data_IF_574569075235
#
_entry.id   IF_574569075235
#
_cell.length_a   1.000
_cell.length_b   1.000
_cell.length_c   1.000
_cell.angle_alpha   90.00
_cell.angle_beta   90.00
_cell.angle_gamma   90.00
#
_symmetry.space_group_name_H-M   'P 1'
#
loop_
_entity.id
_entity.type
_entity.pdbx_description
1 polymer ?
#
# COMPACT_ATOMS: atom_id res chain seq x y z
N UNK A 1 49.78 49.45 -25.18
CA UNK A 1 48.99 47.87 -25.34
C UNK A 1 48.18 47.93 -26.17
N UNK A 2 48.41 47.38 -27.22
CA UNK A 2 47.40 47.19 -28.69
C UNK A 2 46.38 45.82 -27.48
N UNK A 3 45.59 46.73 -27.91
CA UNK A 3 43.95 45.46 -27.69
C UNK A 3 43.99 44.62 -28.63
N UNK A 4 43.75 43.48 -28.42
CA UNK A 4 43.50 42.58 -29.61
C UNK A 4 42.10 42.23 -29.90
N UNK A 5 41.61 43.36 -30.53
CA UNK A 5 40.24 42.95 -30.31
C UNK A 5 39.78 41.58 -31.60
N UNK A 6 40.61 41.17 -32.00
CA UNK A 6 40.29 39.79 -32.43
C UNK A 6 40.33 38.86 -31.89
N UNK A 7 40.88 38.59 -31.15
CA UNK A 7 40.88 37.53 -29.42
C UNK A 7 39.38 37.52 -28.39
N UNK A 8 38.86 39.10 -28.78
CA UNK A 8 37.77 39.48 -27.82
C UNK A 8 36.58 39.04 -29.08
N UNK A 9 36.34 38.98 -29.89
CA UNK A 9 35.79 38.80 -30.79
C UNK A 9 35.69 37.11 -31.19
N UNK A 10 36.42 36.14 -30.98
CA UNK A 10 36.58 34.96 -30.82
C UNK A 10 35.83 34.39 -29.92
N UNK A 11 36.25 34.55 -28.30
CA UNK A 11 35.92 34.94 -26.89
C UNK A 11 34.21 35.04 -26.91
N UNK A 12 33.55 36.15 -27.16
CA UNK A 12 32.39 36.37 -27.58
C UNK A 12 31.69 35.28 -28.34
N UNK A 13 31.99 35.02 -29.84
CA UNK A 13 31.53 34.20 -30.48
C UNK A 13 31.32 32.54 -29.98
N UNK A 14 32.61 32.46 -28.87
CA UNK A 14 32.53 30.74 -28.26
C UNK A 14 31.35 30.89 -27.13
N UNK A 15 31.72 32.18 -26.86
CA UNK A 15 30.72 32.26 -25.61
C UNK A 15 29.28 31.99 -25.91
N UNK A 16 28.78 32.68 -27.29
CA UNK A 16 27.40 32.74 -27.69
C UNK A 16 27.11 31.35 -28.24
N UNK A 17 27.51 31.40 -29.14
CA UNK A 17 27.72 29.51 -29.43
C UNK A 17 27.06 28.36 -28.23
N UNK A 18 27.96 28.60 -27.09
CA UNK A 18 27.57 28.03 -25.80
C UNK A 18 26.19 28.32 -25.33
N UNK A 19 26.17 29.35 -24.97
CA UNK A 19 24.57 29.56 -24.45
C UNK A 19 23.66 29.11 -25.56
N UNK A 20 23.79 29.42 -26.87
CA UNK A 20 22.82 28.97 -27.80
C UNK A 20 22.53 26.99 -27.74
N UNK A 21 23.51 26.02 -27.56
CA UNK A 21 23.76 24.94 -27.44
C UNK A 21 22.98 24.75 -26.13
N UNK A 22 23.15 25.80 -24.78
CA UNK A 22 22.66 25.57 -23.31
C UNK A 22 21.26 25.33 -23.91
N UNK A 23 20.75 26.98 -24.51
CA UNK A 23 19.33 26.75 -24.62
C UNK A 23 18.43 26.27 -25.64
N UNK A 24 18.96 25.56 -26.36
CA UNK A 24 18.55 24.41 -27.24
C UNK A 24 18.46 22.65 -26.67
N UNK A 25 19.25 22.70 -25.71
CA UNK A 25 19.07 21.19 -24.35
C UNK A 25 18.31 21.80 -23.78
N UNK A 26 17.86 23.06 -22.90
CA UNK A 26 16.81 23.08 -22.05
C UNK A 26 15.60 22.87 -22.82
N UNK A 27 15.57 23.39 -24.30
CA UNK A 27 13.68 23.36 -25.37
C UNK A 27 13.58 21.41 -25.29
N UNK A 28 14.53 20.97 -25.52
CA UNK A 28 14.91 19.31 -26.12
C UNK A 28 14.27 18.77 -24.76
N UNK A 29 14.75 19.27 -23.16
CA UNK A 29 14.54 18.67 -22.15
C UNK A 29 12.87 19.11 -21.56
N UNK A 30 12.60 20.24 -22.07
CA UNK A 30 11.53 20.17 -21.79
C UNK A 30 10.15 19.79 -22.37
N UNK A 31 10.35 19.91 -23.95
CA UNK A 31 10.03 19.29 -24.75
C UNK A 31 9.46 17.41 -24.31
N UNK A 32 10.53 16.81 -24.19
CA UNK A 32 10.47 15.25 -23.91
C UNK A 32 9.68 15.47 -22.15
N UNK A 33 9.71 16.36 -21.77
CA UNK A 33 9.20 16.35 -19.99
C UNK A 33 7.54 16.69 -20.11
N UNK A 34 7.18 17.59 -21.44
CA UNK A 34 6.22 17.44 -21.96
C UNK A 34 5.46 16.41 -21.95
N UNK A 35 6.21 15.72 -23.04
CA UNK A 35 5.52 14.35 -23.80
C UNK A 35 5.31 13.64 -22.76
N UNK A 36 6.45 13.01 -21.67
CA UNK A 36 6.33 12.14 -20.68
C UNK A 36 5.08 12.84 -20.34
N UNK A 37 4.82 13.78 -19.65
CA UNK A 37 3.65 14.22 -18.87
C UNK A 37 2.44 13.97 -19.23
N UNK A 38 2.38 14.34 -21.18
CA UNK A 38 0.69 13.75 -21.59
C UNK A 38 0.69 12.11 -21.60
N UNK A 39 1.92 11.46 -22.02
CA UNK A 39 1.70 9.76 -22.43
C UNK A 39 1.14 9.79 -20.51
N UNK A 40 1.91 9.91 -19.49
CA UNK A 40 1.56 9.34 -18.31
C UNK A 40 0.14 9.61 -18.12
N UNK A 41 -0.62 11.12 -18.41
CA UNK A 41 -1.86 11.28 -17.71
C UNK A 41 -3.29 10.42 -18.83
N UNK A 42 -2.64 10.31 -19.74
CA UNK A 42 -3.25 9.56 -20.91
C UNK A 42 -3.19 7.84 -20.74
N UNK A 43 -2.37 7.70 -20.07
CA UNK A 43 -2.27 6.11 -19.40
C UNK A 43 -2.73 6.09 -18.04
N UNK A 44 -2.74 7.13 -17.19
CA UNK A 44 -3.86 6.94 -15.66
C UNK A 44 -5.01 7.17 -15.86
N UNK A 45 -5.38 7.75 -17.15
CA UNK A 45 -6.73 8.02 -17.26
C UNK A 45 -7.14 6.55 -17.92
N UNK A 46 -6.44 6.04 -18.56
CA UNK A 46 -7.13 4.41 -19.05
C UNK A 46 -6.95 3.39 -18.40
N UNK A 47 -6.14 3.07 -17.57
CA UNK A 47 -5.53 2.32 -16.03
C UNK A 47 -6.70 2.69 -14.94
N UNK A 48 -7.20 3.89 -14.73
CA UNK A 48 -8.18 4.09 -14.14
C UNK A 48 -9.44 3.77 -14.01
N UNK A 49 -10.25 4.22 -15.41
CA UNK A 49 -11.14 3.78 -15.90
C UNK A 49 -11.34 2.17 -16.28
N UNK A 50 -10.40 1.25 -16.55
CA UNK A 50 -10.19 0.26 -16.48
C UNK A 50 -10.72 -0.72 -15.03
N UNK A 51 -10.05 -0.13 -13.94
CA UNK A 51 -9.89 -0.53 -12.46
C UNK A 51 -11.46 -0.51 -12.11
N UNK A 52 -11.62 0.82 -12.36
CA UNK A 52 -12.93 1.44 -11.87
C UNK A 52 -14.37 0.38 -12.70
N UNK A 53 -14.38 -0.02 -13.62
CA UNK A 53 -15.13 -1.11 -14.09
C UNK A 53 -15.12 -2.49 -13.07
N UNK A 54 -13.78 -2.71 -12.83
CA UNK A 54 -13.56 -4.09 -11.69
C UNK A 54 -14.11 -3.60 -10.65
N UNK A 55 -14.28 -2.26 -10.10
CA UNK A 55 -14.33 -1.90 -8.70
C UNK A 55 -15.92 -1.79 -8.25
N UNK A 56 -16.51 -1.36 -9.76
CA UNK A 56 -17.89 -1.37 -9.57
C UNK A 56 -18.36 -2.82 -8.86
N UNK A 57 -17.64 -3.98 -9.59
CA UNK A 57 -18.32 -5.01 -8.86
C UNK A 57 -17.85 -5.36 -7.75
N UNK A 58 -16.57 -4.78 -7.62
CA UNK A 58 -16.58 -5.04 -5.99
C UNK A 58 -17.38 -4.33 -5.25
N UNK A 59 -17.98 -3.59 -5.44
CA UNK A 59 -19.39 -2.65 -4.26
C UNK A 59 -20.11 -3.91 -4.01
N UNK A 60 -20.85 -4.62 -5.08
CA UNK A 60 -21.82 -5.39 -5.42
C UNK A 60 -21.26 -6.45 -4.17
N UNK A 61 -20.07 -7.05 -4.70
CA UNK A 61 -19.14 -8.00 -3.79
C UNK A 61 -19.04 -7.81 -2.12
N UNK A 62 -18.96 -6.56 -2.03
CA UNK A 62 -18.29 -6.16 -0.87
C UNK A 62 -20.07 -6.40 0.08
N UNK A 63 -21.01 -6.14 -0.58
CA UNK A 63 -22.58 -6.21 -0.16
C UNK A 63 -22.66 -7.59 0.11
N UNK A 64 -22.17 -8.69 -0.12
CA UNK A 64 -22.64 -10.38 0.36
C UNK A 64 -21.53 -10.37 1.06
N UNK A 65 -22.35 -11.42 2.30
CA UNK A 65 -22.41 -11.55 3.87
C UNK A 65 -21.95 -13.15 3.41
N UNK A 66 -22.24 -13.94 2.91
CA UNK A 66 -22.06 -15.18 2.02
C UNK A 66 -21.34 -15.65 1.83
N UNK A 67 -20.42 -16.07 1.98
CA UNK A 67 -18.56 -16.70 0.95
C UNK A 67 -19.29 -17.27 -0.15
N UNK A 68 -20.09 -18.40 -0.43
CA UNK A 68 -20.67 -18.70 -1.57
C UNK A 68 -21.26 -17.64 -2.32
N UNK A 69 -21.70 -16.68 -2.40
CA UNK A 69 -21.79 -15.80 -3.03
C UNK A 69 -20.75 -15.18 -3.78
N UNK A 70 -20.07 -14.64 -2.81
CA UNK A 70 -18.71 -14.19 -3.15
C UNK A 70 -17.74 -15.09 -4.08
N UNK A 71 -17.50 -16.22 -3.78
CA UNK A 71 -17.13 -17.42 -4.76
C UNK A 71 -17.77 -17.27 -5.91
N UNK A 72 -18.92 -16.85 -6.46
CA UNK A 72 -19.42 -16.93 -7.53
C UNK A 72 -19.16 -15.63 -8.32
N UNK A 73 -19.45 -15.08 -7.51
CA UNK A 73 -18.62 -13.10 -8.63
C UNK A 73 -17.06 -13.69 -8.22
N UNK A 74 -16.03 -14.02 -7.55
CA UNK A 74 -14.91 -13.86 -7.72
C UNK A 74 -14.23 -13.85 -8.90
N UNK A 75 -14.79 -14.80 -9.63
CA UNK A 75 -14.38 -15.65 -11.14
C UNK A 75 -13.70 -13.82 -12.01
N UNK A 76 -15.04 -13.39 -11.90
CA UNK A 76 -15.45 -12.24 -13.09
C UNK A 76 -14.43 -11.04 -12.23
N UNK A 77 -14.35 -10.93 -11.33
CA UNK A 77 -13.62 -9.71 -10.63
C UNK A 77 -12.22 -9.80 -11.04
N UNK A 78 -11.82 -11.19 -10.59
CA UNK A 78 -10.12 -11.46 -10.40
C UNK A 78 -9.75 -11.15 -12.26
N UNK A 79 -10.39 -11.51 -13.04
CA UNK A 79 -10.37 -11.03 -14.85
C UNK A 79 -10.08 -9.98 -15.06
N UNK A 80 -11.13 -9.09 -14.12
CA UNK A 80 -10.78 -7.69 -14.61
C UNK A 80 -9.62 -7.28 -13.81
N UNK A 81 -9.47 -7.59 -12.44
CA UNK A 81 -8.02 -7.10 -11.94
C UNK A 81 -6.71 -7.72 -12.66
N UNK A 82 -6.83 -8.52 -13.24
CA UNK A 82 -5.48 -9.43 -14.25
C UNK A 82 -5.50 -8.04 -15.29
N UNK A 83 -6.58 -8.01 -15.83
CA UNK A 83 -6.68 -6.81 -17.77
C UNK A 83 -5.77 -5.74 -16.90
N UNK A 84 -5.48 -5.41 -15.61
CA UNK A 84 -5.37 -3.87 -14.82
C UNK A 84 -4.07 -4.03 -14.93
N UNK A 85 -3.61 -5.20 -14.03
CA UNK A 85 -2.21 -5.73 -13.83
C UNK A 85 -1.53 -5.68 -15.08
N UNK A 86 -1.70 -6.66 -15.59
CA UNK A 86 -1.23 -6.80 -17.13
C UNK A 86 -0.75 -5.56 -17.75
N UNK A 87 -1.96 -4.43 -17.93
CA UNK A 87 -2.02 -3.72 -19.02
C UNK A 87 -1.43 -2.14 -18.28
N UNK A 88 -1.10 -2.25 -17.51
CA UNK A 88 -0.80 -1.10 -16.25
C UNK A 88 -0.27 -1.01 -15.20
N UNK A 89 0.93 -2.22 -15.27
CA UNK A 89 1.45 -2.87 -14.09
C UNK A 89 2.08 -1.68 -12.88
N UNK A 90 2.64 -0.69 -13.53
CA UNK A 90 3.30 0.35 -12.71
C UNK A 90 2.75 1.85 -12.31
N UNK A 91 0.87 1.24 -12.46
CA UNK A 91 0.26 2.57 -12.20
C UNK A 91 -0.26 2.58 -10.86
N UNK A 92 -1.14 4.08 -10.38
CA UNK A 92 -1.65 3.48 -8.98
C UNK A 92 -3.03 2.51 -8.87
N UNK A 93 -3.87 2.48 -10.14
CA UNK A 93 -4.64 1.52 -10.82
C UNK A 93 -4.33 0.33 -10.82
N UNK A 94 -2.82 0.28 -11.41
CA UNK A 94 -2.29 -1.29 -11.19
C UNK A 94 -2.25 -2.10 -9.46
N UNK A 95 -1.45 -0.58 -8.83
CA UNK A 95 -1.41 -1.13 -7.44
C UNK A 95 -2.80 -1.42 -6.65
N UNK A 96 -3.40 -0.56 -7.06
CA UNK A 96 -4.74 -0.54 -6.50
C UNK A 96 -5.21 -2.54 -7.22
N UNK A 97 -4.75 -2.68 -8.05
CA UNK A 97 -5.61 -3.78 -8.75
C UNK A 97 -4.93 -5.10 -8.31
N UNK A 98 -3.76 -4.91 -7.91
CA UNK A 98 -3.03 -6.31 -7.26
C UNK A 98 -3.60 -6.55 -5.23
N UNK A 99 -3.66 -5.05 -4.70
CA UNK A 99 -4.12 -5.15 -3.69
C UNK A 99 -5.58 -6.22 -3.76
N UNK A 100 -6.73 -5.48 -4.28
CA UNK A 100 -7.73 -6.02 -4.21
C UNK A 100 -8.04 -7.50 -5.39
N UNK A 101 -7.17 -7.75 -5.77
CA UNK A 101 -6.97 -9.38 -5.99
C UNK A 101 -6.76 -10.07 -4.95
N UNK A 102 -5.87 -9.52 -4.19
CA UNK A 102 -5.24 -10.16 -2.53
C UNK A 102 -6.63 -10.22 -1.71
N UNK A 103 -7.56 -9.12 -1.33
CA UNK A 103 -8.67 -9.14 -0.81
C UNK A 103 -9.87 -9.53 -1.47
N UNK A 104 -9.99 -9.65 -2.81
CA UNK A 104 -11.12 -10.82 -3.23
C UNK A 104 -11.07 -12.21 -3.10
N UNK A 105 -9.27 -12.95 -2.97
CA UNK A 105 -9.21 -13.97 -2.61
C UNK A 105 -9.19 -14.45 -1.13
N UNK A 106 -8.65 -13.23 0.13
CA UNK A 106 -8.84 -13.24 1.31
C UNK A 106 -10.92 -13.82 1.46
N UNK A 107 -11.39 -12.78 0.93
CA UNK A 107 -12.55 -13.04 1.28
C UNK A 107 -13.45 -13.93 0.33
N UNK A 108 -12.85 -14.55 0.01
CA UNK A 108 -13.50 -15.70 -0.82
C UNK A 108 -12.62 -17.26 0.12
N UNK A 109 -11.75 -17.13 1.30
CA UNK A 109 -10.72 -17.67 2.13
C UNK A 109 -9.59 -18.71 0.85
N UNK A 110 -9.26 -18.17 -0.47
CA UNK A 110 -8.37 -18.46 -0.43
C UNK A 110 -6.88 -18.01 -0.24
N UNK A 111 -6.68 -17.98 1.05
CA UNK A 111 -5.61 -17.37 1.84
C UNK A 111 -4.42 -17.54 1.22
N UNK A 112 -3.99 -19.03 0.63
CA UNK A 112 -2.62 -18.77 -0.24
C UNK A 112 -2.54 -17.67 -1.10
N UNK A 113 -3.30 -17.49 -2.06
CA UNK A 113 -3.65 -16.62 -3.32
C UNK A 113 -3.06 -15.54 -2.37
N UNK A 114 -4.47 -14.95 -1.38
CA UNK A 114 -4.47 -13.78 -0.92
C UNK A 114 -3.16 -13.40 -0.52
N UNK A 115 -2.28 -14.06 0.36
CA UNK A 115 -0.80 -14.03 0.94
C UNK A 115 0.13 -13.21 0.36
N UNK A 116 0.00 -14.29 -0.87
CA UNK A 116 1.03 -13.97 -2.03
C UNK A 116 0.69 -12.72 -2.47
N UNK A 117 -0.49 -12.19 -2.84
CA UNK A 117 -0.57 -10.95 -3.85
C UNK A 117 -0.14 -9.75 -2.68
N UNK A 118 -0.37 -10.08 -0.86
CA UNK A 118 -0.44 -8.95 -0.10
C UNK A 118 1.29 -8.64 0.18
N UNK A 119 1.48 -9.98 -0.27
CA UNK A 119 3.26 -9.86 -0.05
C UNK A 119 3.98 -9.30 -1.49
N UNK A 120 3.59 -9.54 -2.58
CA UNK A 120 4.01 -8.77 -3.66
C UNK A 120 3.56 -7.30 -3.21
N UNK A 121 2.34 -6.81 -3.50
CA UNK A 121 1.76 -5.67 -2.68
C UNK A 121 2.55 -5.21 -2.17
N UNK A 122 3.47 -5.37 -0.74
CA UNK A 122 4.07 -4.66 0.40
C UNK A 122 5.63 -4.79 0.03
N UNK A 123 6.04 -5.61 -1.13
CA UNK A 123 7.01 -5.62 -1.46
C UNK A 123 7.45 -4.60 -2.76
N UNK A 124 5.94 -4.77 -3.78
CA UNK A 124 6.51 -3.78 -4.86
C UNK A 124 6.09 -1.99 -4.67
N UNK A 125 4.62 -1.93 -4.00
CA UNK A 125 4.31 -0.61 -3.57
C UNK A 125 4.34 -0.42 -2.29
N UNK A 126 5.14 -0.34 -1.07
CA UNK A 126 5.98 -0.22 0.20
C UNK A 126 4.93 1.29 0.36
N UNK A 127 4.75 2.75 -0.23
CA UNK A 127 4.99 3.64 -0.17
C UNK A 127 3.16 3.73 -0.59
N UNK A 128 2.53 3.22 -1.00
CA UNK A 128 1.29 3.19 -0.95
C UNK A 128 0.14 3.15 0.45
N UNK A 129 -0.59 4.24 0.58
CA UNK A 129 -1.78 4.34 1.43
C UNK A 129 -2.37 3.15 2.18
N UNK A 130 -2.10 2.02 1.01
CA UNK A 130 -2.54 0.55 1.28
C UNK A 130 -1.78 -0.09 1.80
N UNK A 131 -0.83 0.26 1.82
CA UNK A 131 0.43 -1.16 2.64
C UNK A 131 -0.26 -1.05 4.08
N UNK A 132 -0.65 -0.08 4.82
CA UNK A 132 -0.73 -0.67 6.18
C UNK A 132 -2.31 -1.35 6.19
N UNK A 133 -3.09 -1.63 5.63
CA UNK A 133 -3.75 -2.84 5.05
C UNK A 133 -3.54 -3.77 4.74
N UNK A 134 -2.66 -3.94 4.04
CA UNK A 134 -1.91 -4.81 3.27
C UNK A 134 -1.14 -6.09 4.07
N UNK A 135 -0.41 -5.31 5.31
CA UNK A 135 0.27 -5.56 6.24
C UNK A 135 -0.94 -6.56 7.29
N UNK A 136 -1.95 -6.01 7.48
CA UNK A 136 -3.19 -6.52 8.54
C UNK A 136 -3.75 -7.73 7.43
N UNK A 137 -4.08 -7.47 6.00
CA UNK A 137 -4.41 -8.91 5.63
C UNK A 137 -3.47 -9.89 5.34
N UNK A 138 -2.07 -10.00 5.98
CA UNK A 138 -0.96 -10.64 5.84
C UNK A 138 -1.14 -11.06 6.87
N UNK A 139 -1.12 -10.94 7.86
CA UNK A 139 -1.39 -11.16 9.19
C UNK A 139 -2.90 -11.98 9.70
N UNK A 140 -3.85 -11.78 9.14
CA UNK A 140 -4.87 -12.53 8.88
C UNK A 140 -5.29 -13.77 8.45
N UNK A 141 -4.02 -13.86 7.18
CA UNK A 141 -4.18 -15.03 6.47
C UNK A 141 -3.10 -15.53 6.75
N UNK A 142 -1.79 -15.43 7.40
CA UNK A 142 -1.32 -16.48 8.40
C UNK A 142 -2.30 -17.30 9.75
N UNK A 143 -2.76 -16.23 10.34
CA UNK A 143 -3.74 -16.77 11.49
C UNK A 143 -4.73 -17.66 10.83
N UNK A 144 -5.62 -17.48 9.85
CA UNK A 144 -6.29 -18.42 9.08
C UNK A 144 -5.62 -19.72 8.95
N UNK A 145 -4.04 -19.62 8.63
CA UNK A 145 -3.72 -21.04 8.35
C UNK A 145 -2.83 -21.41 9.39
N UNK A 146 -3.31 -21.30 10.94
CA UNK A 146 -2.81 -21.65 12.18
C UNK A 146 -1.18 -20.63 12.49
N UNK A 147 -0.73 -20.12 11.55
CA UNK A 147 0.43 -19.32 11.81
C UNK A 147 0.76 -18.18 12.57
N UNK A 148 0.26 -18.33 13.71
CA UNK A 148 -0.03 -16.91 14.78
C UNK A 148 1.54 -16.31 14.58
N UNK A 149 2.98 -17.43 14.80
CA UNK A 149 4.00 -16.91 14.95
C UNK A 149 4.27 -15.61 13.59
N UNK A 150 4.16 -16.23 12.24
CA UNK A 150 4.27 -15.06 11.36
C UNK A 150 3.20 -14.18 11.41
N UNK A 151 1.70 -14.29 11.67
CA UNK A 151 1.21 -13.43 11.96
C UNK A 151 2.14 -11.85 12.65
N UNK A 152 2.29 -12.39 14.11
CA UNK A 152 3.36 -11.81 15.08
C UNK A 152 3.83 -10.90 13.99
N UNK A 153 5.01 -11.77 13.43
CA UNK A 153 6.40 -11.26 12.76
C UNK A 153 5.87 -10.41 11.90
N UNK A 154 4.94 -10.13 11.10
CA UNK A 154 4.84 -9.53 9.97
C UNK A 154 4.04 -8.17 10.38
N UNK A 155 3.09 -8.40 11.73
CA UNK A 155 3.14 -7.04 12.41
C UNK A 155 4.22 -6.08 13.08
N UNK A 156 4.93 -6.90 13.85
CA UNK A 156 5.88 -6.29 14.46
C UNK A 156 7.44 -5.80 13.25
N UNK A 157 6.86 -6.21 12.14
CA UNK A 157 8.22 -5.66 11.04
C UNK A 157 7.06 -4.02 10.46
N UNK A 158 5.51 -4.24 10.21
CA UNK A 158 5.64 -2.78 9.78
C UNK A 158 5.60 -2.02 10.97
N UNK A 159 5.28 -2.42 12.46
CA UNK A 159 6.12 -1.06 13.59
C UNK A 159 7.49 -0.81 13.80
N UNK A 160 8.35 -1.41 12.90
CA UNK A 160 9.79 -0.91 12.94
C UNK A 160 9.96 0.04 12.01
N UNK A 161 9.15 -0.23 10.67
CA UNK A 161 8.94 0.16 9.39
C UNK A 161 8.26 1.15 9.45
N UNK A 162 6.96 1.32 9.80
CA UNK A 162 6.22 2.57 9.97
C UNK A 162 5.88 3.39 11.00
N UNK A 163 6.53 3.63 11.64
CA UNK A 163 6.66 4.33 13.30
C UNK A 163 5.47 5.80 12.66
N UNK A 164 5.07 5.81 13.93
CA UNK A 164 3.83 6.51 14.04
C UNK A 164 2.73 6.82 12.65
N UNK A 165 2.34 5.12 12.38
CA UNK A 165 1.55 5.63 11.08
C UNK A 165 -0.16 5.23 11.47
N UNK A 166 -0.91 5.75 10.75
CA UNK A 166 -2.36 6.11 11.52
C UNK A 166 -2.75 4.36 11.85
N UNK A 167 -1.87 3.37 11.10
CA UNK A 167 -2.51 1.49 11.70
C UNK A 167 -2.05 1.30 13.04
N UNK A 168 -1.28 2.32 13.60
CA UNK A 168 -0.48 1.23 14.74
C UNK A 168 -1.29 0.91 15.48
N UNK A 169 -1.96 1.97 16.46
CA UNK A 169 -3.39 1.29 17.58
C UNK A 169 -4.14 0.12 17.00
N UNK A 170 -4.47 0.01 15.19
CA UNK A 170 -5.15 -1.57 15.06
C UNK A 170 -4.42 -2.81 15.04
N UNK A 171 -3.17 -2.26 14.66
CA UNK A 171 -2.32 -3.38 15.03
C UNK A 171 -1.56 -4.11 16.49
N UNK A 172 -1.39 -2.73 17.10
CA UNK A 172 -1.35 -2.88 18.67
C UNK A 172 -2.39 -3.64 18.90
N UNK A 173 -3.79 -3.74 18.30
CA UNK A 173 -5.04 -4.49 18.65
C UNK A 173 -4.68 -5.82 18.64
N UNK A 174 -4.30 -6.11 17.32
CA UNK A 174 -4.24 -7.01 16.18
C UNK A 174 -2.83 -8.15 17.22
N UNK A 175 -1.88 -7.74 17.70
CA UNK A 175 -0.71 -8.02 18.37
C UNK A 175 -1.03 -8.40 19.61
N UNK A 176 -1.81 -7.71 20.54
CA UNK A 176 -2.21 -8.34 21.59
C UNK A 176 -3.75 -9.58 21.48
N UNK A 177 -4.27 -9.09 20.34
CA UNK A 177 -5.15 -10.44 20.12
C UNK A 177 -3.94 -11.85 20.02
N UNK A 178 -2.91 -11.75 19.54
CA UNK A 178 -2.10 -12.98 18.94
C UNK A 178 -1.45 -13.15 19.90
N UNK A 179 -1.21 -12.37 21.16
CA UNK A 179 -0.80 -12.95 22.37
C UNK A 179 -1.03 -13.51 23.53
N UNK A 180 -3.07 -12.90 22.92
CA UNK A 180 -3.76 -13.81 24.56
C UNK A 180 -3.57 -15.24 24.61
N UNK A 181 -3.50 -15.91 23.64
CA UNK A 181 -3.09 -17.56 23.74
C UNK A 181 -1.23 -18.16 24.04
N UNK A 182 -0.54 -16.88 23.94
CA UNK A 182 0.98 -17.19 23.42
C UNK A 182 0.99 -16.90 25.11
N UNK A 183 1.21 -15.38 25.30
CA UNK A 183 1.49 -14.29 26.25
C UNK A 183 0.72 -13.87 26.83
N UNK A 184 -0.09 -13.62 27.82
CA UNK A 184 -1.03 -12.53 28.34
C UNK A 184 -0.50 -11.29 29.14
N UNK A 185 0.92 -11.41 29.03
CA UNK A 185 1.76 -10.38 30.02
C UNK A 185 1.81 -9.28 28.34
N UNK A 186 2.61 -10.30 27.68
CA UNK A 186 2.84 -9.20 26.35
C UNK A 186 1.33 -8.90 25.75
N UNK A 187 0.28 -9.32 25.53
CA UNK A 187 -0.70 -9.43 25.09
C UNK A 187 -1.18 -7.79 25.93
N UNK A 188 -1.30 -7.91 27.23
CA UNK A 188 -2.07 -6.63 28.52
C UNK A 188 -0.89 -5.41 27.76
N UNK A 189 0.31 -5.52 27.22
CA UNK A 189 1.19 -4.69 27.43
C UNK A 189 0.54 -3.47 25.68
N UNK A 190 -0.10 -5.12 24.59
CA UNK A 190 -0.12 -4.09 23.76
C UNK A 190 -1.59 -3.12 24.08
N UNK A 191 -1.97 -3.72 24.70
CA UNK A 191 -3.63 -3.22 24.83
C UNK A 191 -3.62 -1.88 25.92
N UNK A 192 -2.54 -1.86 26.78
CA UNK A 192 -2.47 -0.75 27.53
C UNK A 192 -1.77 0.30 26.56
N UNK A 193 -0.55 0.06 25.29
CA UNK A 193 -0.49 0.97 24.35
C UNK A 193 -1.18 1.73 23.93
N UNK A 194 -2.31 1.15 23.42
CA UNK A 194 -3.42 1.84 23.05
C UNK A 194 -4.12 2.58 23.78
N UNK A 195 -4.33 2.02 25.32
CA UNK A 195 -5.08 3.13 26.51
C UNK A 195 -4.45 4.21 26.24
N UNK A 196 -3.10 3.99 26.76
CA UNK A 196 -2.64 5.09 27.15
C UNK A 196 -1.83 6.12 25.86
N UNK A 197 -2.53 5.97 24.62
CA UNK A 197 -1.77 6.76 23.52
C UNK A 197 -2.43 7.85 23.94
N UNK A 198 -2.28 9.16 23.34
CA UNK A 198 -3.28 10.55 23.37
C UNK A 198 -4.23 10.72 22.27
N UNK A 199 -4.15 10.16 21.37
CA UNK A 199 -4.83 9.77 20.26
C UNK A 199 -6.22 8.91 20.30
N UNK A 200 -7.30 9.81 20.17
CA UNK A 200 -8.54 9.67 19.94
C UNK A 200 -9.10 7.55 18.94
N UNK A 201 -8.27 6.78 19.59
CA UNK A 201 -8.03 5.90 18.47
C UNK A 201 -9.60 4.91 18.99
N UNK A 202 -10.32 4.58 18.17
CA UNK A 202 -11.64 3.59 18.22
C UNK A 202 -11.40 2.34 18.74
N UNK A 203 -10.04 1.63 19.00
CA UNK A 203 -9.57 0.25 19.34
C UNK A 203 -9.64 0.65 20.90
N UNK A 204 -9.78 1.99 21.30
CA UNK A 204 -9.41 2.14 22.87
C UNK A 204 -10.26 1.09 23.41
N UNK A 205 -11.53 1.75 23.74
CA UNK A 205 -12.99 0.90 23.67
C UNK A 205 -12.70 -0.70 24.61
N UNK A 206 -12.35 -1.12 22.88
CA UNK A 206 -11.79 -2.42 23.24
C UNK A 206 -10.69 -3.35 23.93
N UNK A 207 -9.38 -2.58 23.77
CA UNK A 207 -8.20 -2.57 24.74
C UNK A 207 -8.82 -2.64 25.79
N UNK A 208 -9.55 -1.85 26.25
CA UNK A 208 -9.65 -1.62 27.71
C UNK A 208 -10.65 -2.98 28.50
N UNK A 209 -11.72 -3.32 27.19
CA UNK A 209 -12.04 -4.37 27.41
C UNK A 209 -11.66 -5.76 27.63
N UNK A 210 -10.59 -6.08 26.64
CA UNK A 210 -9.80 -7.15 26.73
C UNK A 210 -8.92 -7.34 27.97
N UNK A 211 -8.11 -6.31 28.26
CA UNK A 211 -7.50 -6.15 29.13
C UNK A 211 -8.30 -6.04 30.61
N UNK A 212 -8.82 -5.72 30.77
CA UNK A 212 -10.10 -6.07 32.21
C UNK A 212 -10.46 -7.74 32.15
N UNK A 213 -10.57 -8.30 30.84
CA UNK A 213 -10.56 -9.81 30.78
C UNK A 213 -9.88 -10.48 31.50
N UNK A 214 -8.22 -9.97 30.43
CA UNK A 214 -6.99 -10.85 31.25
C UNK A 214 -6.62 -10.08 32.27
N UNK A 215 -6.59 -9.19 33.63
CA UNK A 215 -6.38 -9.02 34.80
C UNK A 215 -7.55 -9.51 35.39
N UNK A 216 -8.05 -9.98 35.12
CA UNK A 216 -9.22 -10.98 35.68
C UNK A 216 -9.43 -12.54 36.00
N UNK A 217 -8.57 -12.96 35.08
CA UNK A 217 -8.51 -13.79 34.52
C UNK A 217 -9.34 -14.90 33.78
N UNK A 218 -10.10 -14.12 33.23
CA UNK A 218 -11.57 -14.26 32.64
C UNK A 218 -11.09 -15.13 31.21
N UNK A 219 -11.74 -16.42 30.40
CA UNK A 219 -11.37 -16.99 29.74
C UNK A 219 -12.16 -15.55 28.69
N UNK A 220 -11.59 -15.55 27.52
CA UNK A 220 -12.10 -14.55 26.18
C UNK A 220 -12.98 -15.22 25.21
#
# INVERSE_FOLDING_TARGET
>A
MAFDIKALNEKTKKGSIATLIIVCALLVITAISLVVVVVNSKTTDKSTKLFESAFVQMLEFNEQTNVYSKQEMAPDILSDLDKVIISYPNTTAGARAVFYKGYVNYSTENYDEALAYFQLFVKKFSNSPLSGKAYYYISYCYSAKNDNDNAIAILEEFEKKFKDSYYTSLFDLRLGELYEAKDKAAAAKYYKKIIDSKENSSQKGLAEKRLALIENDMTL
#
